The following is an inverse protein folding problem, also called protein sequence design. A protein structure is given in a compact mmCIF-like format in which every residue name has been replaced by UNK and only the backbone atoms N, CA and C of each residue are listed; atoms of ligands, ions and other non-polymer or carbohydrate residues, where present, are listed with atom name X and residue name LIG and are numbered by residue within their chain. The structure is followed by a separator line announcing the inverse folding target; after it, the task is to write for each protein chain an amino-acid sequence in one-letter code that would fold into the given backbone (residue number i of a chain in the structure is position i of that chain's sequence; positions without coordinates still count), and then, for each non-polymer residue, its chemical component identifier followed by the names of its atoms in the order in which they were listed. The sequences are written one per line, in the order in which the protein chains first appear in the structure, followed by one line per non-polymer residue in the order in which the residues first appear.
data_IF_251868187031
#
_entry.id   IF_251868187031
#
_cell.length_a   1.000
_cell.length_b   1.000
_cell.length_c   1.000
_cell.angle_alpha   90.00
_cell.angle_beta   90.00
_cell.angle_gamma   90.00
#
_symmetry.space_group_name_H-M   'P 1'
#
loop_
_entity.id
_entity.type
_entity.pdbx_description
1 polymer ?
#
# COMPACT_ATOMS: atom_id res chain seq x y z
N UNK A 1 30.13 23.34 15.55
CA UNK A 1 29.59 21.96 15.68
C UNK A 1 28.12 22.25 14.34
N UNK A 2 28.06 21.94 13.20
CA UNK A 2 27.05 22.41 12.33
C UNK A 2 26.04 21.77 12.87
N UNK A 3 24.73 22.48 12.74
CA UNK A 3 23.54 22.41 13.03
C UNK A 3 23.18 20.73 12.23
N UNK A 4 23.52 19.26 12.68
CA UNK A 4 23.26 18.50 12.33
C UNK A 4 21.36 18.43 12.38
N UNK A 5 20.37 18.96 12.87
CA UNK A 5 19.09 18.64 13.18
C UNK A 5 18.44 18.95 12.38
N UNK A 6 17.66 18.99 11.45
CA UNK A 6 16.57 18.80 10.58
C UNK A 6 15.06 19.22 10.87
N UNK A 7 14.38 19.48 9.73
CA UNK A 7 12.99 19.64 10.74
C UNK A 7 12.35 18.50 11.10
N UNK A 8 11.36 18.80 12.03
CA UNK A 8 10.25 17.56 12.70
C UNK A 8 10.08 16.55 11.80
N UNK A 9 9.48 15.47 12.11
CA UNK A 9 9.01 14.57 11.63
C UNK A 9 7.48 15.24 11.34
N UNK A 10 6.68 14.58 10.13
CA UNK A 10 4.95 15.05 10.01
C UNK A 10 4.75 14.99 10.88
N UNK A 11 3.13 15.23 11.50
CA UNK A 11 2.32 14.63 12.65
C UNK A 11 2.28 13.22 12.62
N UNK A 12 1.57 13.19 11.17
CA UNK A 12 1.16 11.55 11.03
C UNK A 12 2.69 10.41 10.91
N UNK A 13 3.52 11.17 10.41
CA UNK A 13 4.74 10.30 10.67
C UNK A 13 5.08 10.08 12.00
N UNK A 14 5.21 11.15 12.95
CA UNK A 14 5.19 10.54 15.07
C UNK A 14 4.36 9.64 15.06
N UNK A 15 3.04 9.52 14.21
CA UNK A 15 1.99 8.73 14.87
C UNK A 15 2.46 7.30 14.76
N UNK A 16 3.10 6.99 13.30
CA UNK A 16 3.43 5.72 12.54
C UNK A 16 5.00 5.27 12.87
N UNK A 17 5.45 6.30 13.88
CA UNK A 17 6.21 5.77 14.18
C UNK A 17 7.21 5.57 15.93
N UNK A 18 5.76 4.78 16.23
CA UNK A 18 6.09 4.96 18.16
C UNK A 18 5.55 3.05 18.20
N UNK A 19 6.34 2.37 19.58
CA UNK A 19 6.03 1.29 20.04
C UNK A 19 5.05 0.89 19.77
N UNK A 20 3.43 1.71 19.98
CA UNK A 20 2.50 1.56 19.71
C UNK A 20 2.13 0.80 18.19
N UNK A 21 2.60 2.05 17.57
CA UNK A 21 1.99 1.61 16.02
C UNK A 21 3.68 2.01 15.01
N UNK A 22 3.98 1.33 14.15
CA UNK A 22 5.23 1.28 13.75
C UNK A 22 4.91 0.31 12.17
N UNK A 23 4.77 1.41 11.10
CA UNK A 23 5.10 1.10 9.77
C UNK A 23 6.37 0.70 8.88
N UNK A 24 5.98 0.12 8.32
CA UNK A 24 6.78 -0.54 7.33
C UNK A 24 6.47 -0.59 5.93
N UNK A 25 7.03 -0.26 4.49
CA UNK A 25 6.93 -0.46 3.49
C UNK A 25 8.57 -1.51 2.82
N UNK A 26 8.12 -2.61 2.54
CA UNK A 26 8.61 -3.94 1.82
C UNK A 26 8.39 -3.44 0.01
N UNK A 27 9.23 -3.01 -0.57
CA UNK A 27 9.27 -3.11 -2.25
C UNK A 27 10.10 -4.25 -2.50
N UNK A 28 9.67 -4.82 -3.39
CA UNK A 28 10.23 -6.25 -3.90
C UNK A 28 10.33 -5.89 -4.84
N UNK A 29 10.98 -5.89 -5.63
CA UNK A 29 11.87 -6.07 -7.22
C UNK A 29 12.75 -6.60 -7.91
N UNK A 30 11.77 -7.49 -8.54
CA UNK A 30 12.45 -8.78 -9.19
C UNK A 30 12.92 -8.46 -10.20
N UNK A 31 14.43 -8.99 -10.32
CA UNK A 31 15.55 -8.69 -11.57
C UNK A 31 15.50 -9.68 -12.84
N UNK A 32 15.71 -8.88 -14.17
CA UNK A 32 15.71 -9.98 -15.06
C UNK A 32 17.01 -10.47 -15.33
N UNK A 33 18.17 -9.86 -14.38
CA UNK A 33 19.46 -10.38 -14.88
C UNK A 33 19.97 -10.42 -13.14
N UNK A 34 21.27 -11.18 -12.98
CA UNK A 34 21.53 -11.14 -11.80
C UNK A 34 22.84 -9.99 -11.35
N UNK A 35 22.71 -9.92 -10.17
CA UNK A 35 23.12 -8.38 -9.47
C UNK A 35 24.08 -8.51 -8.52
N UNK A 36 25.46 -7.91 -8.06
CA UNK A 36 26.00 -8.09 -6.99
C UNK A 36 26.32 -7.16 -5.78
N UNK A 37 26.28 -7.11 -4.39
CA UNK A 37 26.48 -6.15 -3.34
C UNK A 37 27.18 -5.00 -3.72
N UNK A 38 28.46 -5.10 -4.40
CA UNK A 38 29.83 -4.00 -4.57
C UNK A 38 28.69 -3.14 -5.84
N UNK A 39 28.09 -3.76 -6.78
CA UNK A 39 27.62 -2.76 -7.48
C UNK A 39 26.33 -1.87 -7.21
N UNK A 40 25.48 -2.77 -6.52
CA UNK A 40 24.47 -2.18 -5.10
C UNK A 40 24.52 -1.26 -4.24
N UNK A 41 25.98 -1.35 -3.95
CA UNK A 41 26.32 -0.35 -2.55
C UNK A 41 26.82 0.95 -3.76
N UNK A 42 27.70 1.05 -4.59
CA UNK A 42 27.54 2.03 -5.68
C UNK A 42 26.17 2.60 -5.79
N UNK A 43 25.32 2.24 -6.51
CA UNK A 43 24.14 2.52 -6.99
C UNK A 43 23.28 3.05 -5.85
N UNK A 44 23.13 2.74 -4.95
CA UNK A 44 22.84 3.04 -3.39
C UNK A 44 23.50 4.16 -3.00
N UNK A 45 24.84 4.70 -2.82
CA UNK A 45 25.45 5.75 -2.46
C UNK A 45 25.45 7.18 -3.49
N UNK A 46 25.42 6.66 -4.72
CA UNK A 46 25.20 7.32 -6.11
C UNK A 46 23.86 8.39 -6.43
N UNK A 47 22.63 7.30 -6.26
CA UNK A 47 21.58 7.65 -6.34
C UNK A 47 20.59 7.77 -5.01
N UNK A 48 20.55 6.45 -4.45
CA UNK A 48 19.25 6.58 -3.78
C UNK A 48 19.46 7.62 -2.31
N UNK A 49 21.17 7.51 -1.97
CA UNK A 49 20.86 8.03 -0.59
C UNK A 49 21.17 9.57 -0.87
N UNK A 50 21.51 10.22 -1.97
CA UNK A 50 21.40 11.64 -2.23
C UNK A 50 19.99 11.94 -2.52
N UNK A 51 18.88 11.08 -3.05
CA UNK A 51 17.77 11.95 -2.97
C UNK A 51 17.18 12.43 -1.93
N UNK A 52 17.38 12.11 -0.62
CA UNK A 52 17.02 12.93 0.33
C UNK A 52 17.54 12.57 1.90
N UNK A 53 18.09 13.96 2.03
CA UNK A 53 18.64 14.05 3.47
C UNK A 53 18.01 12.92 4.86
N UNK A 54 16.94 12.56 4.62
CA UNK A 54 16.53 11.56 5.89
C UNK A 54 16.97 10.30 5.44
N UNK A 55 17.73 9.66 4.17
CA UNK A 55 18.52 8.43 3.62
C UNK A 55 19.71 8.37 4.69
N UNK A 56 19.94 10.04 4.83
CA UNK A 56 21.28 9.69 5.98
C UNK A 56 21.09 10.60 7.35
N UNK A 57 20.04 10.08 7.66
CA UNK A 57 19.19 10.69 8.97
C UNK A 57 18.93 9.80 10.07
N UNK A 58 18.78 10.07 11.43
CA UNK A 58 18.39 8.81 12.02
C UNK A 58 17.09 9.66 12.48
N UNK A 59 16.00 9.07 13.56
CA UNK A 59 15.03 9.82 13.83
C UNK A 59 15.33 9.85 15.60
N UNK A 60 15.45 10.98 15.99
CA UNK A 60 15.63 10.92 17.64
C UNK A 60 14.42 12.11 18.09
N UNK A 61 14.31 11.63 19.42
CA UNK A 61 13.54 12.46 20.18
C UNK A 61 13.57 13.62 20.59
N UNK A 62 13.63 14.90 20.50
CA UNK A 62 14.29 16.06 21.45
C UNK A 62 13.45 16.46 22.84
N UNK A 63 14.05 17.36 23.22
CA UNK A 63 13.95 17.14 24.99
C UNK A 63 12.29 17.48 25.20
N UNK A 64 11.39 18.12 24.18
CA UNK A 64 9.88 18.08 24.27
C UNK A 64 9.27 17.18 23.28
N UNK A 65 10.15 15.76 23.93
CA UNK A 65 9.26 14.78 23.10
C UNK A 65 8.65 14.76 21.20
N UNK A 66 9.51 15.85 20.66
CA UNK A 66 8.94 15.73 19.29
C UNK A 66 9.81 14.84 18.43
N UNK A 67 9.64 13.98 17.59
CA UNK A 67 10.23 13.27 16.50
C UNK A 67 11.01 14.51 15.78
N UNK A 68 13.02 14.50 15.33
CA UNK A 68 13.38 15.03 14.65
C UNK A 68 14.27 14.10 13.78
N UNK A 69 14.79 14.43 12.35
CA UNK A 69 15.55 14.05 11.74
C UNK A 69 17.07 14.39 12.61
N UNK A 70 18.07 13.80 12.27
CA UNK A 70 19.21 14.40 12.79
C UNK A 70 20.41 13.48 12.18
N UNK A 71 20.83 14.36 10.68
CA UNK A 71 22.02 13.73 9.95
C UNK A 71 22.90 12.84 10.52
N UNK A 72 23.53 12.03 9.96
CA UNK A 72 24.98 10.96 10.25
C UNK A 72 25.26 10.54 9.03
N UNK A 73 26.87 10.26 9.62
CA UNK A 73 27.75 9.43 8.95
C UNK A 73 26.70 7.81 8.45
N UNK A 74 26.35 8.09 7.54
CA UNK A 74 25.81 6.73 6.54
C UNK A 74 26.77 5.52 6.15
N UNK A 75 27.20 4.70 6.69
CA UNK A 75 27.85 3.32 6.00
C UNK A 75 26.81 2.34 5.10
N UNK A 76 26.42 2.65 3.92
CA UNK A 76 25.87 1.81 2.61
C UNK A 76 25.94 0.25 2.77
N UNK A 77 27.25 -0.26 3.70
CA UNK A 77 27.59 -1.22 3.80
C UNK A 77 26.64 -2.47 5.32
N UNK A 78 26.45 -1.17 5.88
CA UNK A 78 25.93 -1.84 6.87
C UNK A 78 24.34 -1.83 6.79
N UNK A 79 24.05 -1.20 6.17
CA UNK A 79 22.56 -1.40 5.04
C UNK A 79 22.25 -2.30 4.34
N UNK A 80 23.05 -2.93 3.71
CA UNK A 80 22.86 -4.34 2.70
C UNK A 80 23.02 -5.61 3.64
N UNK A 81 22.24 -5.84 3.39
CA UNK A 81 22.04 -7.39 4.05
C UNK A 81 21.99 -8.67 2.68
N UNK A 82 22.84 -9.35 3.16
CA UNK A 82 22.94 -10.51 1.92
C UNK A 82 22.55 -11.60 2.58
N UNK A 83 21.63 -12.75 2.66
CA UNK A 83 21.06 -13.85 3.07
C UNK A 83 21.91 -14.56 2.55
N UNK A 84 22.34 -15.98 3.29
CA UNK A 84 23.08 -17.36 2.71
C UNK A 84 22.02 -18.13 2.60
N UNK A 85 21.52 -18.76 1.53
CA UNK A 85 21.12 -20.38 1.52
C UNK A 85 22.09 -21.49 0.36
N UNK A 86 21.70 -22.47 0.60
CA UNK A 86 22.29 -23.87 -0.17
C UNK A 86 22.17 -23.16 -2.02
N UNK A 87 23.35 -23.57 -2.74
CA UNK A 87 23.23 -23.03 -4.07
C UNK A 87 23.11 -24.11 -4.71
N UNK A 88 22.70 -25.03 -4.35
CA UNK A 88 21.75 -26.34 -4.80
C UNK A 88 20.77 -26.60 -5.45
N UNK A 89 19.92 -25.59 -4.65
CA UNK A 89 18.41 -26.03 -4.80
C UNK A 89 17.73 -25.47 -5.99
N UNK A 90 16.72 -26.25 -6.61
CA UNK A 90 15.75 -25.45 -8.11
C UNK A 90 15.26 -24.28 -7.28
N UNK A 91 14.78 -23.31 -8.47
CA UNK A 91 13.54 -21.99 -8.45
C UNK A 91 13.20 -21.85 -7.35
N UNK A 92 12.34 -23.39 -7.71
CA UNK A 92 10.89 -23.28 -6.74
C UNK A 92 11.02 -23.54 -5.26
N UNK A 93 12.55 -23.94 -4.81
CA UNK A 93 12.90 -24.33 -3.66
C UNK A 93 13.50 -22.67 -3.28
N UNK A 94 14.01 -21.76 -4.37
CA UNK A 94 14.33 -21.01 -3.58
C UNK A 94 12.81 -19.92 -3.66
N UNK A 95 11.87 -19.77 -4.11
CA UNK A 95 10.59 -19.21 -4.22
C UNK A 95 10.24 -19.56 -3.08
N UNK A 96 10.43 -20.79 -2.06
CA UNK A 96 9.97 -20.94 -0.48
C UNK A 96 10.79 -20.49 0.09
N UNK A 97 12.32 -20.30 -0.41
CA UNK A 97 12.84 -20.00 0.93
C UNK A 97 13.36 -18.03 0.82
N UNK A 98 12.97 -17.45 -0.73
CA UNK A 98 12.18 -16.01 -0.23
C UNK A 98 11.45 -16.00 0.63
N UNK A 99 9.97 -16.54 0.77
CA UNK A 99 9.00 -16.26 0.94
C UNK A 99 8.84 -16.57 2.65
N UNK A 100 9.87 -17.45 3.09
CA UNK A 100 10.04 -17.58 4.20
C UNK A 100 11.21 -16.28 4.83
N UNK A 101 12.04 -16.29 4.39
CA UNK A 101 13.14 -14.78 4.64
C UNK A 101 12.28 -13.63 4.57
N UNK A 102 11.12 -13.83 3.59
CA UNK A 102 10.48 -12.47 3.86
C UNK A 102 9.59 -12.34 5.26
N UNK A 103 9.16 -13.56 4.94
CA UNK A 103 8.61 -13.52 6.65
C UNK A 103 9.20 -13.56 7.92
N UNK A 104 10.60 -13.95 7.94
CA UNK A 104 11.25 -13.72 8.99
C UNK A 104 12.03 -12.29 9.15
N UNK A 105 11.83 -11.30 8.34
CA UNK A 105 12.38 -10.05 9.00
C UNK A 105 11.22 -8.79 8.97
N UNK A 106 10.01 -9.12 8.25
CA UNK A 106 8.47 -8.90 7.90
C UNK A 106 8.38 -7.77 8.91
N UNK A 107 8.71 -7.98 10.27
CA UNK A 107 7.92 -6.74 11.57
C UNK A 107 9.66 -7.00 12.43
N UNK A 108 10.53 -7.45 11.81
CA UNK A 108 11.61 -7.15 12.92
C UNK A 108 11.95 -5.50 12.67
N UNK A 109 12.51 -4.68 13.84
CA UNK A 109 12.42 -3.32 14.10
C UNK A 109 13.65 -3.13 13.18
N UNK A 110 13.84 -1.97 12.75
CA UNK A 110 15.39 -1.52 12.35
C UNK A 110 16.13 -0.53 13.41
N UNK A 111 17.29 -0.97 13.43
CA UNK A 111 18.35 -0.23 14.42
C UNK A 111 17.94 1.29 15.05
N UNK A 112 17.89 1.65 15.89
CA UNK A 112 17.67 3.28 15.78
C UNK A 112 18.80 4.02 15.46
N UNK A 113 19.67 3.54 16.02
CA UNK A 113 21.02 4.33 15.68
C UNK A 113 22.00 4.34 14.39
N UNK A 114 20.87 4.03 13.36
CA UNK A 114 21.03 4.02 11.89
C UNK A 114 20.08 4.42 11.18
N UNK A 115 20.27 5.26 9.97
CA UNK A 115 18.91 5.78 9.57
C UNK A 115 17.84 4.55 8.98
N UNK A 116 16.60 4.83 9.18
CA UNK A 116 15.41 3.30 8.76
C UNK A 116 14.74 2.84 7.81
N UNK A 117 15.96 2.64 7.24
CA UNK A 117 15.84 1.72 5.92
C UNK A 117 16.83 1.00 5.97
N UNK A 118 16.80 -0.49 4.89
CA UNK A 118 17.86 -1.56 4.84
C UNK A 118 17.43 -1.97 3.45
N UNK A 119 18.33 -2.86 2.66
CA UNK A 119 18.39 -3.17 1.05
C UNK A 119 18.92 -4.97 1.38
N UNK A 120 17.90 -5.72 1.18
CA UNK A 120 18.37 -6.89 1.71
C UNK A 120 18.31 -7.90 -0.30
N UNK A 121 19.35 -8.50 -0.20
CA UNK A 121 19.67 -8.98 -1.66
C UNK A 121 19.59 -10.74 -1.62
N UNK A 122 18.43 -10.73 -2.36
CA UNK A 122 18.39 -12.23 -2.58
C UNK A 122 18.64 -12.67 -3.92
N UNK A 123 20.30 -12.93 -3.99
CA UNK A 123 20.90 -13.33 -5.43
C UNK A 123 20.96 -14.50 -5.89
N UNK A 124 19.70 -15.35 -5.72
CA UNK A 124 19.43 -16.82 -6.26
C UNK A 124 18.21 -16.72 -7.43
N UNK A 125 18.21 -17.65 -8.09
CA UNK A 125 17.20 -17.36 -9.35
C UNK A 125 15.61 -18.20 -8.75
N UNK A 126 14.52 -17.14 -8.26
CA UNK A 126 13.78 -18.06 -8.77
C UNK A 126 12.79 -18.57 -9.61
N UNK A 127 12.02 -18.94 -9.56
CA UNK A 127 10.95 -19.26 -10.51
C UNK A 127 10.61 -17.81 -11.35
N UNK A 128 9.87 -16.77 -10.74
CA UNK A 128 10.45 -15.55 -11.94
C UNK A 128 10.93 -14.81 -12.16
N UNK A 129 12.37 -14.59 -11.28
CA UNK A 129 13.78 -13.81 -11.35
C UNK A 129 14.80 -14.39 -11.46
N UNK A 130 15.94 -13.58 -11.67
CA UNK A 130 17.27 -14.16 -11.65
C UNK A 130 17.85 -13.54 -10.58
N UNK A 131 17.06 -12.38 -9.35
CA UNK A 131 17.74 -12.59 -8.33
C UNK A 131 16.30 -11.50 -7.87
N UNK A 132 16.17 -10.75 -6.62
CA UNK A 132 15.22 -10.17 -5.84
C UNK A 132 16.04 -9.34 -5.04
N UNK A 133 15.71 -8.03 -5.44
CA UNK A 133 16.16 -7.02 -4.29
C UNK A 133 14.72 -6.70 -3.37
N UNK A 134 15.06 -6.34 -2.08
CA UNK A 134 14.15 -6.00 -1.14
C UNK A 134 14.46 -4.52 -0.20
N UNK A 135 13.51 -3.80 -0.71
CA UNK A 135 13.88 -2.73 0.07
C UNK A 135 12.71 -2.35 1.45
N UNK A 136 13.21 -2.20 2.43
CA UNK A 136 12.43 -2.10 4.29
C UNK A 136 12.85 -0.83 4.09
N UNK A 137 11.73 0.00 4.60
CA UNK A 137 12.01 1.16 4.42
C UNK A 137 10.86 1.30 5.65
N UNK A 138 11.07 2.09 6.77
CA UNK A 138 9.92 2.79 7.82
C UNK A 138 9.42 3.84 7.38
N UNK A 139 8.15 3.77 7.90
CA UNK A 139 7.07 4.82 6.62
C UNK A 139 7.06 6.33 7.14
N UNK A 140 7.90 6.53 8.31
CA UNK A 140 8.35 7.84 8.61
C UNK A 140 9.43 8.57 7.48
N UNK A 141 9.92 7.87 6.50
CA UNK A 141 10.79 8.81 5.31
C UNK A 141 10.01 9.33 4.62
N UNK A 142 8.55 8.33 4.07
CA UNK A 142 7.53 8.90 3.46
C UNK A 142 6.62 8.03 3.18
N UNK A 143 5.30 8.40 2.72
CA UNK A 143 4.23 7.51 2.08
C UNK A 143 4.66 7.10 0.70
N UNK A 144 3.62 6.03 0.18
CA UNK A 144 3.80 5.54 -0.51
C UNK A 144 4.21 6.75 -1.97
N UNK A 145 3.36 7.43 -2.16
CA UNK A 145 3.41 8.39 -3.05
C UNK A 145 5.05 9.37 -3.03
N UNK A 146 5.45 9.46 -1.93
CA UNK A 146 7.00 10.30 -2.02
C UNK A 146 8.02 9.14 -2.40
N UNK A 147 7.73 8.05 -1.88
CA UNK A 147 8.54 6.61 -2.28
C UNK A 147 8.55 6.49 -3.53
N UNK A 148 7.54 6.44 -4.38
CA UNK A 148 7.80 6.13 -5.84
C UNK A 148 8.18 7.07 -6.72
N UNK A 149 7.66 8.35 -5.93
CA UNK A 149 8.72 9.75 -6.54
C UNK A 149 10.11 9.50 -6.58
N UNK A 150 10.59 8.75 -5.36
CA UNK A 150 11.90 8.51 -5.31
C UNK A 150 12.37 7.61 -6.43
N UNK A 151 11.92 6.26 -6.31
CA UNK A 151 12.01 5.09 -7.26
C UNK A 151 11.94 5.55 -8.70
N UNK A 152 11.31 6.40 -8.81
CA UNK A 152 11.15 7.07 -10.62
C UNK A 152 12.02 7.72 -10.83
N UNK A 153 12.76 8.38 -9.78
CA UNK A 153 13.92 9.22 -9.68
C UNK A 153 15.44 8.69 -9.96
N UNK A 154 15.46 7.57 -9.25
CA UNK A 154 16.31 6.46 -9.18
C UNK A 154 16.35 5.29 -10.06
N UNK A 155 14.98 5.32 -10.25
CA UNK A 155 15.58 4.22 -11.54
C UNK A 155 15.77 4.54 -13.03
N UNK A 156 16.34 4.00 -13.68
CA UNK A 156 16.50 4.58 -15.57
C UNK A 156 15.55 3.47 -16.04
N UNK A 157 15.16 4.42 -17.02
CA UNK A 157 14.42 3.22 -18.40
C UNK A 157 15.43 2.51 -18.68
N UNK A 158 14.80 1.00 -19.22
CA UNK A 158 15.94 0.04 -19.63
C UNK A 158 16.09 0.07 -20.97
N UNK A 159 15.08 0.48 -21.75
CA UNK A 159 15.59 0.88 -23.42
C UNK A 159 16.00 2.25 -23.87
N UNK A 160 16.07 3.18 -22.28
CA UNK A 160 17.15 4.09 -22.87
C UNK A 160 17.23 5.18 -21.61
N UNK A 161 18.61 4.63 -20.86
CA UNK A 161 18.75 5.63 -19.60
C UNK A 161 18.64 7.06 -19.56
N UNK A 162 18.77 7.22 -20.63
CA UNK A 162 19.17 8.88 -20.95
C UNK A 162 17.43 9.53 -20.67
N UNK A 163 16.69 8.64 -20.81
CA UNK A 163 15.26 9.66 -20.88
C UNK A 163 14.38 9.06 -19.06
N UNK A 164 13.64 10.06 -18.17
CA UNK A 164 13.48 9.80 -17.30
C UNK A 164 12.08 9.21 -17.72
N UNK A 165 11.63 8.30 -16.33
CA UNK A 165 10.72 7.39 -16.29
C UNK A 165 9.53 8.57 -16.30
N UNK A 166 7.90 7.93 -16.63
CA UNK A 166 7.44 9.06 -16.32
C UNK A 166 6.28 8.87 -14.70
N UNK A 167 6.12 10.14 -14.68
CA UNK A 167 6.02 10.03 -13.45
C UNK A 167 4.05 9.47 -13.70
N UNK A 168 3.68 8.68 -13.37
CA UNK A 168 1.76 8.68 -13.37
C UNK A 168 1.10 9.51 -12.99
N UNK A 169 0.63 10.43 -14.02
CA UNK A 169 -0.33 11.57 -13.72
C UNK A 169 -1.51 10.94 -13.56
N UNK A 170 -2.15 11.31 -12.04
CA UNK A 170 -3.66 11.02 -11.86
C UNK A 170 -4.28 11.57 -13.02
N UNK A 171 -5.24 11.61 -13.81
CA UNK A 171 -6.42 12.54 -14.43
C UNK A 171 -6.71 12.77 -13.66
N UNK A 172 -7.25 13.78 -12.78
CA UNK A 172 -8.03 14.67 -12.58
C UNK A 172 -9.12 15.21 -13.47
N UNK A 173 -10.16 14.64 -13.76
CA UNK A 173 -11.44 15.05 -13.74
C UNK A 173 -12.17 15.52 -12.84
N UNK A 174 -12.14 17.12 -12.54
CA UNK A 174 -12.94 17.76 -11.65
C UNK A 174 -14.08 17.22 -12.06
N UNK A 175 -15.10 17.10 -11.10
CA UNK A 175 -16.26 16.57 -11.37
C UNK A 175 -16.79 17.92 -12.07
N UNK A 176 -17.56 17.79 -13.26
CA UNK A 176 -18.29 18.93 -14.22
C UNK A 176 -19.04 20.23 -13.08
N UNK A 177 -18.89 21.31 -13.66
CA UNK A 177 -20.29 22.15 -13.17
C UNK A 177 -21.51 21.73 -12.65
N UNK A 178 -21.73 21.60 -11.66
CA UNK A 178 -23.02 21.40 -11.03
C UNK A 178 -23.82 22.86 -11.01
N UNK A 179 -25.05 22.55 -11.33
CA UNK A 179 -25.95 23.63 -11.29
C UNK A 179 -26.53 24.12 -9.75
N UNK A 180 -26.73 25.48 -9.61
CA UNK A 180 -26.82 26.13 -7.95
C UNK A 180 -27.82 25.36 -7.12
N UNK A 181 -28.89 24.41 -7.48
CA UNK A 181 -30.04 23.80 -6.96
C UNK A 181 -29.34 22.76 -6.40
N UNK A 182 -28.39 22.24 -7.21
CA UNK A 182 -27.77 20.91 -6.83
C UNK A 182 -26.26 21.18 -5.74
N UNK A 183 -25.83 22.38 -5.50
CA UNK A 183 -24.84 23.04 -4.72
C UNK A 183 -25.27 22.83 -3.26
N UNK A 184 -27.30 23.53 -3.04
CA UNK A 184 -27.13 23.67 -1.89
C UNK A 184 -27.62 21.61 -0.86
N UNK A 185 -28.10 20.83 -1.73
CA UNK A 185 -28.27 19.50 -1.72
C UNK A 185 -27.06 18.67 -1.23
N UNK A 186 -25.85 19.09 -2.18
CA UNK A 186 -24.81 18.41 -2.06
C UNK A 186 -23.70 19.16 -0.39
N UNK A 187 -23.94 20.17 -0.39
CA UNK A 187 -23.67 20.61 0.50
C UNK A 187 -23.96 20.03 1.93
N UNK A 188 -25.29 20.15 2.25
CA UNK A 188 -26.39 19.09 3.56
C UNK A 188 -26.10 17.90 2.99
N UNK A 189 -25.95 17.30 1.91
CA UNK A 189 -25.53 15.37 2.13
C UNK A 189 -23.81 15.83 2.40
N UNK A 190 -22.93 16.35 2.26
CA UNK A 190 -21.81 16.48 2.58
C UNK A 190 -21.45 16.18 3.78
N UNK A 191 -21.96 17.70 5.02
CA UNK A 191 -22.24 18.28 6.33
C UNK A 191 -22.58 16.26 6.52
N UNK A 192 -23.95 15.89 6.39
CA UNK A 192 -24.83 15.03 7.30
C UNK A 192 -23.41 13.43 6.97
N UNK A 193 -22.69 13.13 5.62
CA UNK A 193 -21.80 12.28 5.50
C UNK A 193 -20.42 12.54 6.65
N UNK A 194 -20.25 13.91 6.21
CA UNK A 194 -18.70 14.10 7.36
C UNK A 194 -19.08 14.00 8.97
N UNK A 195 -20.48 14.48 9.22
CA UNK A 195 -20.58 14.19 10.60
C UNK A 195 -20.67 12.76 11.16
N UNK A 196 -21.61 12.11 10.27
CA UNK A 196 -21.69 10.96 10.75
C UNK A 196 -20.45 9.82 10.23
N UNK A 197 -19.76 9.84 9.16
CA UNK A 197 -18.13 9.51 9.37
C UNK A 197 -17.61 9.68 10.00
N UNK A 198 -17.16 11.45 10.92
CA UNK A 198 -16.62 11.74 11.88
C UNK A 198 -16.42 10.93 13.17
N UNK A 199 -18.11 10.93 13.15
CA UNK A 199 -18.75 10.17 14.66
C UNK A 199 -18.39 8.62 14.70
N UNK A 200 -18.28 8.04 13.70
CA UNK A 200 -18.01 6.69 13.44
C UNK A 200 -16.80 6.30 13.72
N UNK A 201 -15.71 7.09 13.00
CA UNK A 201 -14.15 7.58 13.19
C UNK A 201 -13.67 7.74 14.61
N UNK A 202 -14.22 8.35 15.57
CA UNK A 202 -14.68 8.86 16.68
C UNK A 202 -14.72 7.29 17.80
N UNK A 203 -15.58 7.28 17.34
CA UNK A 203 -16.76 6.14 18.36
C UNK A 203 -16.15 5.02 17.48
N UNK A 204 -15.49 4.63 16.37
CA UNK A 204 -14.94 2.97 16.46
C UNK A 204 -14.07 2.78 17.25
N UNK A 205 -13.58 3.12 18.02
CA UNK A 205 -12.95 2.52 18.94
C UNK A 205 -13.76 1.74 20.09
N UNK A 206 -15.14 1.98 20.23
CA UNK A 206 -15.57 1.46 20.78
C UNK A 206 -17.27 0.51 20.09
N UNK A 207 -16.89 0.71 19.09
CA UNK A 207 -17.76 -0.15 17.90
C UNK A 207 -17.38 -1.97 17.90
N UNK A 208 -17.99 -2.43 17.89
CA UNK A 208 -17.75 -3.97 18.01
C UNK A 208 -17.12 -4.47 16.59
N UNK A 209 -15.90 -5.14 16.37
CA UNK A 209 -14.85 -5.27 15.34
C UNK A 209 -15.40 -6.14 14.46
N UNK A 210 -15.54 -6.21 13.47
CA UNK A 210 -15.78 -7.02 12.19
C UNK A 210 -15.79 -8.25 12.44
N UNK A 211 -16.27 -9.51 12.63
CA UNK A 211 -16.91 -10.64 12.77
C UNK A 211 -16.81 -11.87 11.82
N UNK A 212 -15.72 -12.11 11.13
CA UNK A 212 -15.72 -12.85 9.95
C UNK A 212 -14.28 -13.72 10.13
N UNK A 213 -14.55 -14.38 8.95
CA UNK A 213 -12.97 -15.39 8.40
C UNK A 213 -12.36 -14.61 7.83
N UNK A 214 -12.36 -13.84 7.49
CA UNK A 214 -11.09 -12.76 7.03
C UNK A 214 -10.53 -12.37 8.40
N UNK A 215 -10.44 -12.09 9.47
CA UNK A 215 -10.10 -12.03 10.70
C UNK A 215 -9.37 -13.26 11.66
N UNK A 216 -8.30 -13.59 11.98
CA UNK A 216 -7.98 -14.02 13.08
C UNK A 216 -8.41 -14.07 14.44
N UNK A 217 -8.42 -12.56 14.77
CA UNK A 217 -8.56 -12.13 16.58
C UNK A 217 -7.24 -12.55 17.27
N UNK A 218 -6.27 -12.85 16.47
CA UNK A 218 -4.68 -13.05 16.69
C UNK A 218 -4.37 -11.65 17.96
N UNK A 219 -4.27 -11.59 18.93
CA UNK A 219 -3.37 -10.19 19.41
C UNK A 219 -2.06 -10.23 18.91
N UNK A 220 -1.73 -8.95 18.10
CA UNK A 220 -1.09 -8.51 17.47
C UNK A 220 -0.30 -8.89 16.01
N UNK A 221 -1.33 -9.15 15.53
CA UNK A 221 -1.43 -10.03 14.50
C UNK A 221 -0.47 -9.22 13.28
N UNK A 222 -0.27 -7.64 13.47
CA UNK A 222 1.05 -7.47 12.69
C UNK A 222 2.24 -7.80 12.91
N UNK A 223 2.58 -8.66 13.39
CA UNK A 223 3.71 -9.42 14.27
C UNK A 223 3.50 -11.05 13.54
N UNK A 224 2.45 -11.64 13.39
CA UNK A 224 2.83 -12.76 12.75
C UNK A 224 3.02 -13.32 11.44
N UNK A 225 3.52 -14.31 11.67
CA UNK A 225 4.74 -14.76 10.62
C UNK A 225 3.25 -14.72 9.00
N UNK A 226 3.89 -14.03 8.02
CA UNK A 226 2.98 -13.81 6.29
C UNK A 226 3.18 -14.69 5.35
N UNK A 227 2.17 -14.92 4.67
CA UNK A 227 2.50 -15.55 3.26
C UNK A 227 2.28 -14.24 2.46
N UNK A 228 3.12 -14.02 1.64
CA UNK A 228 2.63 -13.42 0.28
C UNK A 228 2.26 -14.10 -0.95
N UNK A 229 1.28 -13.41 -1.46
CA UNK A 229 1.04 -14.32 -3.02
C UNK A 229 0.57 -12.94 -3.43
N UNK A 230 0.27 -13.11 -4.72
CA UNK A 230 -0.32 -12.57 -5.56
C UNK A 230 -1.20 -12.95 -7.32
N UNK A 231 -1.42 -12.34 -7.72
CA UNK A 231 -2.30 -11.93 -9.12
C UNK A 231 -2.29 -11.30 -9.88
N UNK A 232 -1.49 -11.40 -10.87
CA UNK A 232 -2.13 -10.75 -12.16
C UNK A 232 -2.75 -10.39 -13.32
N UNK A 233 -3.27 -8.98 -13.24
CA UNK A 233 -4.41 -9.19 -14.10
C UNK A 233 -4.07 -7.96 -15.26
N UNK A 234 -4.44 -8.00 -16.76
CA UNK A 234 -4.32 -6.99 -17.69
C UNK A 234 -4.96 -5.96 -17.13
N UNK A 235 -3.85 -4.73 -17.23
CA UNK A 235 -4.29 -3.33 -16.99
C UNK A 235 -5.58 -3.51 -18.19
N UNK A 236 -5.33 -3.08 -19.02
CA UNK A 236 -6.14 -3.19 -20.32
C UNK A 236 -7.78 -3.72 -20.31
N UNK A 237 -7.16 -4.74 -19.73
CA UNK A 237 -8.69 -5.49 -19.59
C UNK A 237 -9.44 -5.16 -18.12
N UNK A 238 -8.98 -4.50 -17.37
CA UNK A 238 -9.13 -3.40 -16.39
C UNK A 238 -10.46 -2.28 -17.06
N UNK A 239 -9.52 -1.42 -17.67
CA UNK A 239 -9.49 -0.45 -18.26
C UNK A 239 -10.67 -0.74 -18.89
N UNK A 240 -11.10 -1.85 -19.68
CA UNK A 240 -12.17 -1.90 -20.08
C UNK A 240 -13.48 -2.49 -19.18
N UNK A 241 -13.47 -3.22 -18.92
CA UNK A 241 -14.52 -3.35 -17.55
C UNK A 241 -15.18 -1.52 -16.97
N UNK A 242 -14.03 -1.00 -16.69
CA UNK A 242 -13.83 0.70 -16.16
C UNK A 242 -15.11 1.08 -17.37
N UNK A 243 -14.43 1.09 -18.36
CA UNK A 243 -15.13 2.25 -19.84
C UNK A 243 -16.25 1.69 -19.38
N UNK A 244 -16.52 0.37 -19.81
CA UNK A 244 -18.14 -0.61 -20.05
C UNK A 244 -19.18 0.27 -19.00
N UNK A 245 -18.48 0.44 -17.37
CA UNK A 245 -19.40 0.42 -16.39
C UNK A 245 -19.61 2.15 -15.63
N UNK A 246 -18.53 3.03 -16.33
CA UNK A 246 -18.31 4.04 -16.53
C UNK A 246 -17.40 4.37 -14.77
N UNK A 247 -16.66 3.54 -14.31
CA UNK A 247 -16.06 3.52 -13.10
C UNK A 247 -14.57 3.92 -13.21
N UNK A 248 -13.83 3.73 -12.17
CA UNK A 248 -12.59 4.24 -11.67
C UNK A 248 -11.75 2.72 -11.66
N UNK A 249 -10.52 2.93 -11.85
CA UNK A 249 -9.82 1.58 -11.78
C UNK A 249 -9.75 1.09 -10.22
N UNK A 250 -9.78 1.70 -9.36
CA UNK A 250 -10.06 1.41 -7.71
C UNK A 250 -11.59 0.84 -7.96
N UNK A 251 -11.75 1.47 -8.01
CA UNK A 251 -13.62 1.18 -8.04
C UNK A 251 -13.80 -0.25 -8.46
N UNK A 252 -13.26 -0.92 -9.53
CA UNK A 252 -13.28 -2.24 -10.02
C UNK A 252 -12.33 -3.09 -9.33
N UNK A 253 -10.98 -2.57 -9.04
CA UNK A 253 -10.21 -3.30 -7.87
C UNK A 253 -11.34 -3.79 -6.47
N UNK A 254 -11.52 -2.92 -5.69
CA UNK A 254 -12.45 -2.58 -4.71
C UNK A 254 -13.61 -3.73 -5.18
N UNK A 255 -14.54 -3.92 -5.99
CA UNK A 255 -15.59 -4.81 -6.11
C UNK A 255 -14.75 -6.13 -6.29
N UNK A 256 -14.09 -5.97 -7.25
CA UNK A 256 -13.08 -7.28 -7.44
C UNK A 256 -13.03 -8.18 -6.51
N UNK A 257 -11.71 -7.47 -5.01
CA UNK A 257 -11.70 -7.88 -4.43
C UNK A 257 -12.89 -8.69 -3.14
N UNK A 258 -13.88 -7.24 -2.92
CA UNK A 258 -14.76 -7.47 -2.59
C UNK A 258 -16.08 -8.89 -2.54
N UNK A 259 -16.10 -8.93 -4.25
CA UNK A 259 -16.40 -10.20 -4.96
C UNK A 259 -15.46 -11.66 -4.37
N UNK A 260 -14.35 -11.53 -5.00
CA UNK A 260 -13.17 -12.41 -4.06
C UNK A 260 -13.80 -12.67 -2.22
N UNK A 261 -13.52 -12.16 -1.63
CA UNK A 261 -13.69 -12.02 -0.55
C UNK A 261 -15.39 -13.10 0.19
N UNK A 262 -16.01 -12.56 -0.73
CA UNK A 262 -17.75 -13.45 -0.63
C UNK A 262 -17.14 -14.89 -0.97
N UNK A 263 -16.93 -15.18 -2.57
CA UNK A 263 -16.15 -16.40 -2.75
C UNK A 263 -15.69 -17.00 -2.05
N UNK A 264 -14.57 -16.33 -1.17
CA UNK A 264 -13.55 -16.87 -0.22
C UNK A 264 -14.61 -17.63 1.20
N UNK A 265 -15.08 -16.27 1.44
CA UNK A 265 -15.82 -16.85 2.46
C UNK A 265 -17.14 -18.11 2.78
N UNK A 266 -17.94 -18.00 1.26
CA UNK A 266 -18.84 -19.05 0.64
C UNK A 266 -18.39 -20.37 1.12
N UNK A 267 -16.64 -20.23 0.24
CA UNK A 267 -16.03 -21.69 0.55
C UNK A 267 -15.25 -22.34 2.07
N UNK A 268 -15.01 -21.10 3.02
CA UNK A 268 -14.82 -21.78 3.83
C UNK A 268 -15.86 -21.65 4.99
N UNK A 269 -17.25 -21.73 4.64
CA UNK A 269 -18.65 -22.05 4.86
C UNK A 269 -19.56 -20.96 5.84
N UNK A 270 -18.71 -19.92 5.93
CA UNK A 270 -19.47 -18.57 6.41
C UNK A 270 -20.53 -18.15 5.42
N UNK A 271 -21.63 -17.77 5.52
CA UNK A 271 -22.97 -16.92 5.19
C UNK A 271 -22.30 -15.58 4.99
N UNK A 272 -21.88 -15.30 4.10
CA UNK A 272 -21.82 -13.75 3.89
C UNK A 272 -23.01 -12.32 4.12
N UNK A 273 -24.01 -12.81 4.60
CA UNK A 273 -25.02 -11.58 5.17
C UNK A 273 -25.34 -11.46 6.26
N UNK A 274 -24.94 -12.34 7.20
CA UNK A 274 -24.57 -12.47 8.71
C UNK A 274 -23.66 -11.56 9.38
N UNK A 275 -22.76 -11.20 8.01
CA UNK A 275 -21.23 -10.63 8.73
C UNK A 275 -20.84 -9.38 8.33
N UNK A 276 -20.51 -8.18 8.84
CA UNK A 276 -20.20 -7.45 8.69
C UNK A 276 -18.94 -7.29 8.07
N UNK A 277 -18.79 -6.97 6.58
CA UNK A 277 -17.17 -6.79 6.40
C UNK A 277 -16.55 -5.12 5.78
N UNK A 278 -15.37 -5.00 6.38
CA UNK A 278 -15.05 -3.58 6.10
C UNK A 278 -13.77 -3.55 5.39
N UNK A 279 -13.16 -2.98 4.60
CA UNK A 279 -12.14 -2.46 4.06
C UNK A 279 -11.27 -0.75 4.14
N UNK A 280 -10.16 -1.17 4.94
CA UNK A 280 -9.85 0.18 4.83
C UNK A 280 -8.77 0.76 3.54
N UNK A 281 -9.39 1.90 2.93
CA UNK A 281 -8.43 2.34 1.77
C UNK A 281 -7.46 3.13 1.84
N UNK A 282 -6.70 2.97 1.66
CA UNK A 282 -5.14 4.35 1.58
C UNK A 282 -5.58 5.51 0.56
N UNK A 283 -5.79 6.57 0.92
CA UNK A 283 -6.04 7.65 -0.14
C UNK A 283 -4.60 8.92 0.45
N UNK A 284 -3.98 8.74 -0.53
CA UNK A 284 -3.39 10.01 -0.69
C UNK A 284 -4.46 11.77 -0.42
N UNK A 285 -3.90 12.26 0.76
CA UNK A 285 -4.86 14.05 1.03
C UNK A 285 -4.19 14.97 0.10
N UNK A 286 -2.84 14.82 -0.58
CA UNK A 286 -2.29 15.87 -1.16
C UNK A 286 -3.14 16.66 -1.94
N UNK A 287 -3.90 17.87 -2.15
CA UNK A 287 -4.11 18.58 -3.16
C UNK A 287 -3.28 18.64 -4.28
N UNK A 288 -3.26 17.72 -5.72
CA UNK A 288 -2.73 17.17 -6.52
C UNK A 288 -2.68 18.01 -7.33
N UNK A 289 -1.78 19.30 -7.62
CA UNK A 289 -1.59 20.30 -8.24
C UNK A 289 -0.55 19.50 -9.28
N UNK A 290 -0.26 19.08 -10.17
CA UNK A 290 0.33 18.66 -11.53
C UNK A 290 1.76 18.47 -11.07
N UNK A 291 2.21 17.63 -9.99
CA UNK A 291 3.97 17.33 -9.56
C UNK A 291 4.19 16.24 -10.58
N UNK A 292 4.94 16.71 -11.62
CA UNK A 292 5.66 15.64 -12.41
C UNK A 292 6.64 15.23 -11.96
N UNK A 293 7.58 15.89 -10.74
CA UNK A 293 8.82 15.04 -10.42
C UNK A 293 9.22 15.10 -9.32
N UNK A 294 10.40 14.35 -8.59
CA UNK A 294 10.30 14.41 -7.01
C UNK A 294 11.14 16.02 -6.58
N UNK A 295 11.67 16.36 -7.67
CA UNK A 295 12.00 17.75 -7.60
C UNK A 295 11.38 18.96 -7.05
N UNK A 296 9.66 18.71 -8.04
CA UNK A 296 8.90 19.52 -7.94
C UNK A 296 8.21 19.02 -6.19
N UNK A 297 8.12 18.07 -5.98
CA UNK A 297 7.59 17.27 -4.47
C UNK A 297 8.46 18.35 -3.47
N UNK A 298 9.72 18.25 -3.84
CA UNK A 298 11.14 18.58 -2.93
C UNK A 298 10.32 19.76 -2.76
N UNK A 299 10.33 21.01 -3.88
CA UNK A 299 10.77 22.27 -3.58
C UNK A 299 8.90 22.75 -3.54
N UNK A 300 7.75 21.97 -3.21
CA UNK A 300 6.80 22.67 -2.85
C UNK A 300 6.42 21.99 -1.36
N UNK A 301 7.66 21.48 -0.87
CA UNK A 301 7.81 20.87 0.52
C UNK A 301 6.61 19.44 0.94
N UNK A 302 6.53 18.99 -0.49
CA UNK A 302 5.20 18.27 -0.45
C UNK A 302 5.41 16.56 0.04
N UNK A 303 7.06 16.23 0.19
CA UNK A 303 7.55 15.07 0.61
C UNK A 303 7.12 14.88 2.05
N UNK A 304 7.28 13.41 2.45
CA UNK A 304 5.87 12.70 3.74
C UNK A 304 5.26 12.27 3.90
N UNK A 305 4.02 12.04 4.74
CA UNK A 305 3.17 10.91 5.15
C UNK A 305 1.95 12.18 4.74
N UNK A 306 1.10 12.37 3.87
CA UNK A 306 0.17 13.17 3.64
C UNK A 306 -1.39 11.88 2.98
N UNK A 307 -1.34 11.22 3.65
CA UNK A 307 -2.28 10.13 3.24
C UNK A 307 -3.53 9.84 5.03
N UNK A 308 -4.87 9.63 4.35
CA UNK A 308 -5.91 8.96 5.01
C UNK A 308 -6.23 7.57 4.87
N UNK A 309 -6.65 7.17 5.97
CA UNK A 309 -7.68 5.90 5.72
C UNK A 309 -8.91 6.52 5.56
N UNK A 310 -10.13 5.70 4.15
CA UNK A 310 -10.95 5.55 4.14
C UNK A 310 -11.98 4.10 4.94
N UNK A 311 -12.86 4.24 5.50
CA UNK A 311 -12.83 2.74 6.13
C UNK A 311 -14.48 2.72 5.01
N UNK A 312 -14.49 1.54 4.29
CA UNK A 312 -15.68 1.56 3.13
C UNK A 312 -16.25 0.05 3.52
N UNK A 313 -17.16 0.14 3.93
CA UNK A 313 -18.46 -1.52 3.71
C UNK A 313 -17.80 -1.95 2.47
N UNK A 314 -17.82 -3.54 2.58
CA UNK A 314 -17.81 -4.08 1.33
C UNK A 314 -19.34 -4.32 0.67
N UNK A 315 -19.66 -4.72 -0.42
CA UNK A 315 -20.79 -5.16 -0.71
C UNK A 315 -21.16 -6.62 0.09
N UNK A 316 -22.25 -7.14 0.08
CA UNK A 316 -22.01 -8.37 0.69
C UNK A 316 -23.83 -8.70 0.33
N UNK A 317 -23.64 -10.23 -0.22
CA UNK A 317 -25.10 -10.23 -0.95
C UNK A 317 -25.21 -11.96 -0.34
N UNK A 318 -26.65 -12.09 0.22
CA UNK A 318 -27.09 -13.67 0.42
C UNK A 318 -26.65 -14.77 -0.77
N UNK A 319 -26.63 -14.47 -1.83
CA UNK A 319 -26.36 -15.98 -2.74
C UNK A 319 -25.20 -15.04 -3.42
N UNK A 320 -23.97 -15.20 -3.84
CA UNK A 320 -22.94 -14.79 -4.16
C UNK A 320 -23.00 -15.22 -5.90
N UNK A 321 -24.20 -16.62 -6.09
CA UNK A 321 -24.00 -17.23 -7.40
C UNK A 321 -25.09 -16.77 -8.01
N UNK A 322 -25.78 -15.97 -7.50
CA UNK A 322 -27.18 -15.46 -8.02
C UNK A 322 -27.28 -14.03 -8.31
N UNK A 323 -25.76 -13.53 -8.01
CA UNK A 323 -26.05 -11.82 -8.16
C UNK A 323 -25.01 -11.23 -9.34
N UNK A 324 -25.48 -10.50 -9.93
CA UNK A 324 -24.93 -9.92 -11.39
C UNK A 324 -22.97 -9.36 -10.86
N UNK A 325 -22.41 -9.98 -11.10
CA UNK A 325 -21.07 -9.83 -10.64
C UNK A 325 -20.84 -8.28 -10.52
N UNK A 326 -21.29 -7.31 -11.32
CA UNK A 326 -21.28 -5.79 -11.77
C UNK A 326 -21.89 -5.07 -10.61
N UNK A 327 -22.36 -5.86 -9.67
CA UNK A 327 -23.20 -5.11 -8.48
C UNK A 327 -21.92 -4.97 -7.20
N UNK A 328 -21.47 -6.02 -7.59
CA UNK A 328 -20.03 -5.44 -6.29
C UNK A 328 -19.18 -4.37 -7.23
N UNK A 329 -19.02 -4.29 -8.27
CA UNK A 329 -18.24 -2.74 -8.77
C UNK A 329 -18.94 -1.65 -8.59
N UNK A 330 -20.28 -1.85 -9.00
CA UNK A 330 -21.44 -0.79 -8.93
C UNK A 330 -21.47 -0.08 -7.36
N UNK A 331 -21.90 -0.90 -6.55
CA UNK A 331 -22.14 -0.56 -4.82
C UNK A 331 -20.66 -0.26 -4.10
N UNK A 332 -19.38 -0.81 -4.72
CA UNK A 332 -17.90 -0.57 -4.19
C UNK A 332 -18.17 0.88 -4.82
N UNK A 333 -17.86 1.29 -6.02
CA UNK A 333 -17.82 2.64 -7.04
C UNK A 333 -19.04 4.27 -6.08
N UNK A 334 -20.60 3.72 -5.92
CA UNK A 334 -21.03 3.98 -5.04
C UNK A 334 -20.72 4.16 -3.10
N UNK A 335 -19.92 3.57 -3.07
CA UNK A 335 -19.25 3.96 -1.26
C UNK A 335 -18.71 4.85 -1.47
N UNK A 336 -17.47 4.00 -2.36
CA UNK A 336 -16.17 5.29 -2.82
C UNK A 336 -16.56 6.52 -2.95
N UNK A 337 -17.64 6.54 -3.82
CA UNK A 337 -17.91 8.27 -3.92
C UNK A 337 -18.59 8.77 -2.47
N UNK A 338 -19.48 8.15 -1.88
CA UNK A 338 -20.49 8.86 -0.58
C UNK A 338 -18.91 9.25 0.11
N UNK A 339 -17.80 8.11 0.40
CA UNK A 339 -16.91 8.66 1.36
C UNK A 339 -15.86 9.52 1.01
N UNK A 340 -15.51 9.23 -0.13
CA UNK A 340 -14.63 10.48 -0.51
C UNK A 340 -15.23 12.08 -0.59
N UNK A 341 -16.31 11.91 -0.99
CA UNK A 341 -17.43 13.59 -0.27
C UNK A 341 -17.29 14.13 0.80
N UNK A 342 -17.06 12.99 1.79
CA UNK A 342 -17.05 13.34 3.18
C UNK A 342 -15.69 13.99 3.50
N UNK A 343 -15.88 14.96 4.40
CA UNK A 343 -14.74 15.69 5.14
C UNK A 343 -14.22 15.36 6.45
N UNK A 344 -14.67 14.07 6.76
CA UNK A 344 -14.11 13.57 8.14
C UNK A 344 -12.61 12.88 8.19
N UNK A 345 -12.00 13.18 6.80
CA UNK A 345 -10.51 12.97 6.77
C UNK A 345 -10.04 13.96 7.68
N UNK A 346 -10.91 14.86 7.01
CA UNK A 346 -9.98 16.10 7.78
C UNK A 346 -9.88 16.39 8.86
N UNK A 347 -11.20 16.42 9.25
CA UNK A 347 -11.33 16.68 11.04
C UNK A 347 -10.78 15.45 11.86
N UNK A 348 -10.77 14.21 11.51
CA UNK A 348 -10.19 13.08 11.77
C UNK A 348 -8.20 13.68 11.86
N UNK A 349 -7.59 14.22 11.24
CA UNK A 349 -6.21 14.23 11.10
C UNK A 349 -6.32 15.71 11.84
N UNK A 350 -7.30 16.41 11.87
CA UNK A 350 -7.21 17.94 13.37
C UNK A 350 -7.06 17.43 14.32
N UNK A 351 -7.97 16.71 14.83
CA UNK A 351 -8.21 15.48 15.73
C UNK A 351 -7.35 15.03 16.54
N UNK A 352 -6.51 14.46 15.72
CA UNK A 352 -4.96 13.53 15.64
C UNK A 352 -4.38 14.35 15.79
N UNK A 353 -3.81 15.78 15.36
CA UNK A 353 -2.98 16.57 15.61
C UNK A 353 -3.54 17.39 17.13
N UNK A 354 -4.88 17.53 17.23
CA UNK A 354 -4.84 18.02 18.72
C UNK A 354 -4.40 16.86 20.28
N UNK A 355 -4.96 15.52 19.63
CA UNK A 355 -4.66 14.67 20.58
C UNK A 355 -3.17 14.21 20.55
N UNK A 356 -2.39 14.30 19.65
CA UNK A 356 -0.77 14.23 20.30
C UNK A 356 -0.07 15.48 20.57
N UNK A 357 -0.89 16.59 20.47
CA UNK A 357 -0.59 18.00 21.02
C UNK A 357 -0.34 17.63 22.62
N UNK A 358 -1.78 17.47 22.87
CA UNK A 358 -2.34 17.60 24.47
C UNK A 358 -1.44 16.13 25.23
N UNK A 359 -1.35 15.12 24.43
CA UNK A 359 -1.17 14.03 24.99
C UNK A 359 -0.12 12.98 24.61
N UNK A 360 0.48 13.41 23.77
CA UNK A 360 1.57 12.85 23.02
C UNK A 360 1.52 12.22 21.64
N UNK A 361 2.36 11.52 21.09
CA UNK A 361 2.24 11.02 20.10
C UNK A 361 1.76 9.67 20.08
N UNK A 362 1.72 8.97 21.54
CA UNK A 362 1.54 7.61 21.58
C UNK A 362 0.03 7.37 21.95
N UNK A 363 -0.20 8.27 22.39
CA UNK A 363 -1.86 8.18 22.24
C UNK A 363 -2.83 8.53 20.64
N UNK A 364 -2.26 9.41 19.84
CA UNK A 364 -2.62 9.49 18.73
C UNK A 364 -2.23 7.75 17.92
N UNK A 365 -1.09 6.99 17.96
CA UNK A 365 -0.79 6.34 17.48
C UNK A 365 -2.39 5.34 17.80
N UNK A 366 -2.01 5.08 19.34
CA UNK A 366 -3.32 3.96 19.53
C UNK A 366 -4.65 3.93 19.36
N UNK A 367 -5.22 5.52 19.11
CA UNK A 367 -6.38 5.64 18.51
C UNK A 367 -6.16 5.40 17.22
N UNK A 368 -5.23 5.31 15.95
CA UNK A 368 -5.12 4.59 15.03
C UNK A 368 -5.07 3.68 14.89
N UNK A 369 -4.51 3.02 15.89
CA UNK A 369 -4.41 1.37 15.57
C UNK A 369 -5.97 1.04 16.02
N UNK A 370 -6.38 1.47 17.59
CA UNK A 370 -7.53 0.53 17.82
C UNK A 370 -8.85 0.70 16.43
N UNK A 371 -8.62 2.02 15.71
CA UNK A 371 -9.37 2.13 14.33
C UNK A 371 -9.22 1.50 13.23
N UNK A 372 -7.71 0.82 12.85
CA UNK A 372 -7.53 0.64 11.85
C UNK A 372 -7.91 -1.32 12.63
N UNK A 373 -7.49 -1.72 13.35
CA UNK A 373 -7.61 -3.15 14.04
C UNK A 373 -9.31 -3.89 13.74
N UNK A 374 -9.96 -2.69 13.66
CA UNK A 374 -11.41 -2.77 13.68
C UNK A 374 -12.26 -3.09 12.17
N UNK A 375 -11.27 -3.15 10.99
CA UNK A 375 -11.42 -3.10 9.90
C UNK A 375 -11.08 -5.14 9.36
N UNK A 376 -11.75 -5.79 8.12
CA UNK A 376 -11.75 -7.13 7.73
C UNK A 376 -10.32 -6.92 7.13
N UNK A 377 -9.89 -5.96 6.21
CA UNK A 377 -8.71 -5.86 5.35
C UNK A 377 -8.16 -4.67 4.97
N UNK A 378 -7.31 -4.72 4.74
CA UNK A 378 -6.46 -2.99 3.65
C UNK A 378 -6.32 -3.30 2.58
N UNK A 379 -6.90 -2.04 1.65
CA UNK A 379 -6.06 -1.96 0.37
C UNK A 379 -5.48 -0.87 -0.10
N UNK A 380 -4.11 -0.81 -0.26
CA UNK A 380 -3.14 0.16 -0.94
C UNK A 380 -3.11 0.17 -2.12
N UNK A 381 -3.28 0.95 -3.21
CA UNK A 381 -2.98 1.55 -4.37
C UNK A 381 -2.10 2.09 -4.82
N UNK A 382 -1.04 1.52 -5.71
CA UNK A 382 -0.44 2.56 -6.18
C UNK A 382 -0.24 2.66 -7.69
N UNK A 383 0.54 3.72 -8.93
CA UNK A 383 0.56 3.51 -10.04
C UNK A 383 2.25 3.33 -10.76
N UNK A 384 2.22 2.63 -10.67
CA UNK A 384 3.88 2.23 -11.28
C UNK A 384 3.92 2.84 -12.70
N UNK A 385 5.69 2.88 -12.83
CA UNK A 385 5.68 3.16 -14.41
C UNK A 385 5.39 2.67 -15.51
N UNK A 386 4.91 2.87 -16.33
CA UNK A 386 4.11 2.68 -17.83
C UNK A 386 5.14 1.52 -18.73
N UNK A 387 6.94 2.37 -18.46
CA UNK A 387 8.05 2.16 -19.19
C UNK A 387 8.93 1.08 -18.35
N UNK A 388 9.82 0.02 -19.07
CA UNK A 388 9.99 -1.07 -19.03
C UNK A 388 11.33 0.02 -18.01
N UNK A 389 11.54 -0.17 -16.38
CA UNK A 389 12.43 0.57 -15.46
C UNK A 389 13.75 -0.79 -15.39
N UNK A 390 15.00 -0.17 -15.16
CA UNK A 390 15.98 -1.38 -14.64
C UNK A 390 16.71 -0.11 -13.34
N UNK A 391 17.05 -1.46 -12.78
CA UNK A 391 17.62 -0.67 -11.24
C UNK A 391 19.19 -1.28 -11.24
N UNK A 392 20.44 -0.59 -11.17
CA UNK A 392 21.97 -0.68 -11.10
C UNK A 392 21.92 -1.28 -12.60
N UNK A 393 21.90 -0.71 -13.50
CA UNK A 393 21.72 -1.65 -14.76
C UNK A 393 21.22 -2.51 -14.81
N UNK A 394 20.51 -3.45 -14.26
CA UNK A 394 19.73 -4.47 -14.25
C UNK A 394 17.95 -4.58 -14.64
N UNK A 395 17.45 -4.86 -16.00
CA UNK A 395 16.56 -4.67 -16.34
C UNK A 395 15.23 -5.28 -14.75
N UNK A 396 13.80 -4.31 -14.20
CA UNK A 396 13.26 -4.80 -13.66
C UNK A 396 12.44 -5.42 -14.60
N UNK A 397 12.20 -7.11 -14.23
CA UNK A 397 10.98 -7.94 -14.30
C UNK A 397 10.01 -7.74 -13.77
N UNK A 398 9.51 -6.69 -12.80
CA UNK A 398 8.11 -6.86 -12.04
C UNK A 398 9.31 -5.99 -10.82
N UNK A 399 7.69 -5.41 -10.28
CA UNK A 399 8.04 -4.86 -9.05
C UNK A 399 6.63 -5.19 -8.00
N UNK A 400 6.43 -5.15 -6.77
CA UNK A 400 5.14 -4.87 -6.04
C UNK A 400 5.98 -4.57 -4.36
N UNK A 401 5.02 -3.79 -3.79
CA UNK A 401 4.98 -3.35 -2.58
C UNK A 401 4.27 -4.12 -1.36
N UNK A 402 4.86 -4.64 -0.12
CA UNK A 402 3.74 -4.69 0.88
C UNK A 402 3.74 -3.70 2.25
N UNK A 403 3.26 -4.00 3.29
CA UNK A 403 2.67 -2.60 4.13
C UNK A 403 3.10 -3.41 5.29
N UNK A 404 3.96 -4.04 5.58
CA UNK A 404 4.39 -4.80 7.47
C UNK A 404 3.48 -3.19 8.61
N UNK A 405 3.54 -3.85 9.46
CA UNK A 405 2.82 -3.24 10.82
C UNK A 405 1.40 -2.70 10.86
N UNK A 406 0.13 -3.24 9.66
CA UNK A 406 -1.25 -3.02 9.77
C UNK A 406 -1.58 -4.00 10.47
N UNK A 407 -2.56 -4.09 11.43
CA UNK A 407 -3.51 -5.25 12.65
C UNK A 407 -4.18 -5.62 11.75
N UNK A 408 -4.35 -6.05 10.46
CA UNK A 408 -5.21 -6.97 9.49
C UNK A 408 -4.40 -8.16 9.46
N UNK A 409 -4.99 -9.51 9.69
CA UNK A 409 -4.91 -10.69 9.04
C UNK A 409 -4.75 -10.67 7.80
N UNK A 410 -5.16 -9.52 6.94
CA UNK A 410 -5.18 -9.53 5.41
C UNK A 410 -5.06 -7.78 4.98
N UNK A 411 -4.20 -8.05 3.82
CA UNK A 411 -4.05 -6.76 3.23
C UNK A 411 -3.80 -6.86 1.87
N UNK A 412 -4.19 -6.15 0.77
CA UNK A 412 -4.31 -6.07 -0.61
C UNK A 412 -3.31 -4.62 -0.80
N UNK A 413 -2.55 -5.14 -1.40
CA UNK A 413 -1.78 -4.15 -2.12
C UNK A 413 -2.04 -3.96 -3.75
N UNK A 414 -1.66 -2.83 -4.28
CA UNK A 414 -2.03 -2.76 -5.86
C UNK A 414 -1.29 -2.12 -6.38
N UNK A 415 -0.13 -2.79 -7.31
CA UNK A 415 0.30 -2.29 -8.36
C UNK A 415 0.59 -2.34 -9.78
N UNK A 416 0.59 -0.91 -10.58
CA UNK A 416 0.54 -1.35 -12.47
C UNK A 416 1.75 -1.15 -12.45
N UNK A 417 2.79 -1.78 -13.79
CA UNK A 417 3.61 -2.07 -14.24
C UNK A 417 3.80 -2.46 -15.87
N UNK A 418 4.13 -1.97 -16.64
CA UNK A 418 4.47 -1.68 -18.08
C UNK A 418 2.95 -2.59 -18.17
N UNK A 419 1.76 -2.30 -18.10
CA UNK A 419 0.25 -3.12 -18.81
C UNK A 419 -0.17 -3.92 -18.00
N UNK A 420 0.26 -4.09 -16.71
CA UNK A 420 0.19 -5.32 -15.44
C UNK A 420 -0.49 -4.56 -14.46
N UNK A 421 -1.70 -5.36 -13.79
CA UNK A 421 -2.22 -5.25 -12.75
C UNK A 421 -1.41 -6.08 -11.63
N UNK A 422 -0.74 -6.01 -10.84
CA UNK A 422 -0.45 -7.13 -9.59
C UNK A 422 -1.08 -6.74 -8.37
N UNK A 423 -2.34 -7.30 -7.89
CA UNK A 423 -2.71 -7.39 -6.73
C UNK A 423 -1.72 -8.20 -5.90
N UNK A 424 -1.44 -8.02 -4.99
CA UNK A 424 -0.44 -8.72 -3.86
C UNK A 424 -1.28 -8.76 -2.83
N UNK A 425 -1.14 -9.79 -1.70
CA UNK A 425 -2.45 -10.09 -0.66
C UNK A 425 -1.15 -10.82 0.16
N UNK A 426 -0.56 -9.91 1.47
CA UNK A 426 -0.12 -10.18 3.02
C UNK A 426 -1.06 -10.37 3.29
N UNK A 427 -0.91 -12.05 4.01
CA UNK A 427 -1.61 -12.93 5.10
C UNK A 427 -1.38 -13.01 5.57
N UNK A 428 -1.70 -13.58 7.22
CA UNK A 428 -1.42 -14.23 8.36
C UNK A 428 -1.15 -15.65 7.86
N UNK A 429 0.20 -16.34 7.96
CA UNK A 429 0.52 -17.63 7.68
C UNK A 429 -0.25 -18.39 8.68
N UNK A 430 -0.81 -19.36 8.29
CA UNK A 430 -1.66 -20.63 8.52
C UNK A 430 -3.13 -20.50 8.87
N UNK A 431 -3.29 -18.69 8.97
CA UNK A 431 -5.20 -18.88 8.66
C UNK A 431 -5.59 -18.47 7.43
N UNK A 432 -5.06 -17.45 6.69
CA UNK A 432 -5.62 -16.96 5.46
C UNK A 432 -5.11 -18.15 4.10
N UNK A 433 -5.70 -19.09 4.13
CA UNK A 433 -5.45 -19.78 2.18
C UNK A 433 -4.97 -19.23 1.28
N UNK A 434 -3.87 -19.08 0.58
CA UNK A 434 -3.58 -17.85 -0.30
C UNK A 434 -4.12 -18.40 -1.70
N UNK A 435 -3.87 -19.99 -1.66
CA UNK A 435 -3.68 -20.71 -2.93
C UNK A 435 -5.72 -20.50 -3.83
N UNK A 436 -6.37 -20.95 -2.30
CA UNK A 436 -8.42 -20.65 -2.61
C UNK A 436 -8.10 -19.25 -2.38
N UNK A 437 -8.06 -18.28 -2.09
CA UNK A 437 -8.25 -16.57 -2.12
C UNK A 437 -7.73 -16.14 -3.56
N UNK A 438 -6.23 -16.46 -4.29
CA UNK A 438 -6.02 -16.54 -5.29
C UNK A 438 -6.96 -17.35 -6.31
N UNK A 439 -7.34 -18.06 -5.68
CA UNK A 439 -8.46 -18.85 -7.18
C UNK A 439 -9.45 -18.09 -6.74
N UNK A 440 -10.26 -17.57 -6.00
CA UNK A 440 -11.39 -16.64 -5.80
C UNK A 440 -11.52 -15.37 -7.15
N UNK A 441 -9.90 -14.56 -6.62
CA UNK A 441 -9.64 -13.58 -7.30
C UNK A 441 -9.77 -13.33 -8.80
N UNK A 442 -9.26 -14.82 -8.95
CA UNK A 442 -9.36 -14.85 -10.53
C UNK A 442 -10.45 -15.22 -11.28
N UNK A 443 -11.34 -15.89 -10.33
CA UNK A 443 -13.06 -16.08 -10.68
C UNK A 443 -13.56 -15.19 -10.46
N UNK A 444 -13.76 -14.83 -9.54
CA UNK A 444 -14.25 -12.98 -9.61
C UNK A 444 -13.94 -12.09 -10.35
N UNK A 445 -12.49 -11.73 -11.44
CA UNK A 445 -12.29 -11.36 -12.33
C UNK A 445 -13.38 -11.75 -13.69
N UNK A 446 -13.01 -13.11 -13.64
CA UNK A 446 -12.80 -13.95 -15.03
C UNK A 446 -14.93 -12.97 -15.36
N UNK A 447 -15.88 -13.36 -14.02
CA UNK A 447 -17.11 -13.23 -13.63
C UNK A 447 -17.22 -11.87 -14.36
N UNK A 448 -16.48 -10.83 -13.70
CA UNK A 448 -17.00 -9.27 -14.15
C UNK A 448 -16.55 -9.15 -15.12
N UNK A 449 -15.37 -9.70 -15.96
CA UNK A 449 -15.33 -9.28 -17.14
C UNK A 449 -16.25 -9.72 -18.44
N UNK A 450 -16.85 -10.97 -18.27
CA UNK A 450 -17.98 -11.45 -18.95
C UNK A 450 -19.04 -10.55 -18.94
N UNK A 451 -19.44 -10.65 -17.33
CA UNK A 451 -20.71 -9.68 -17.08
C UNK A 451 -20.12 -8.21 -18.09
N UNK A 452 -18.95 -7.60 -18.33
CA UNK A 452 -19.22 -6.13 -18.28
C UNK A 452 -19.22 -6.68 -19.95
N UNK A 453 -18.13 -7.34 -20.86
CA UNK A 453 -17.46 -7.17 -22.22
C UNK A 453 -18.56 -8.23 -22.70
N UNK A 454 -18.85 -9.35 -22.18
CA UNK A 454 -19.49 -10.35 -23.03
C UNK A 454 -18.47 -11.84 -23.81
N UNK A 455 -17.65 -11.08 -23.34
CA UNK A 455 -16.21 -12.18 -23.78
C UNK A 455 -15.18 -12.73 -22.86
N UNK A 456 -14.87 -13.68 -22.48
CA UNK A 456 -13.79 -14.77 -21.46
C UNK A 456 -12.44 -13.96 -21.62
N UNK A 457 -11.67 -12.75 -20.51
CA UNK A 457 -10.61 -12.33 -20.63
C UNK A 457 -9.99 -13.61 -20.84
N UNK A 458 -8.88 -12.73 -21.84
CA UNK A 458 -7.40 -13.47 -22.44
C UNK A 458 -6.59 -13.61 -21.09
N UNK A 459 -6.04 -14.88 -20.72
CA UNK A 459 -5.18 -15.54 -20.03
C UNK A 459 -3.65 -14.56 -19.87
N UNK A 460 -3.46 -14.15 -19.19
CA UNK A 460 -2.25 -13.67 -18.96
C UNK A 460 -1.35 -14.74 -18.65
N UNK A 461 -0.15 -14.99 -19.18
CA UNK A 461 1.16 -16.06 -18.73
C UNK A 461 2.24 -15.35 -18.19
#
# INVERSE_FOLDING_TARGET
MANTMLPPLSPLAQFINTPVLTFYVLGVCELEAPFNKPETIQFLESGFIPLSKRFSSVIVTDEKGVQRWKKVECNTEDHVIVPTFPSDLTPEEYDVKLEDYISSFYMEQLPENQPPWEVHLFMYPTSTAAGTMLFKLNHALGDGYSIMGALLTLFKRADNPSLPLKFPTASSRLPGLVTNYSRVSNFVYRCINTFTDFSRGILGTYMADDDNVLRSKTPMVEYAPVNISSVIFSLDQIREVKSKIGATVNDVTTGLIAYALQLYMKRKGQVPVETRSTALIVMNLRMMRGFKTLEDMLKANIWGNHFGFLTVSLPSFSDVDDVDPLEYVSQSKAEMKRRMNSMSNYFTSKFLNLLGTLRGPEAAAEYIHSNLRNSSIMISNMVGPVEKASIAGRPLKSFYFTVPGVPQSLVFTIVSYMGKLRLVSSSERGFIDPQLLNSCLKEAFTKIYVAAVGEHPVKME
#
